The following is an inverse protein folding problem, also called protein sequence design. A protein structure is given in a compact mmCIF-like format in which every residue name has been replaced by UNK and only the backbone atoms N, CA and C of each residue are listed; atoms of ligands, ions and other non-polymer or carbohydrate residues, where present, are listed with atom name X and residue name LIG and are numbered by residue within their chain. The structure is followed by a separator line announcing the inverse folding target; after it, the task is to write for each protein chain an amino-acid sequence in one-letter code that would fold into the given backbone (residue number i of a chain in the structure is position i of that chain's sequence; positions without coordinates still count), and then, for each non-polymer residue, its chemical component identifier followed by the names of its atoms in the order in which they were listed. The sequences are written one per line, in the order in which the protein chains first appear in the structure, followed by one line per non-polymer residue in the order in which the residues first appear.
data_IF_144238869535
#
_entry.id   IF_144238869535
#
_cell.length_a   1.000
_cell.length_b   1.000
_cell.length_c   1.000
_cell.angle_alpha   90.00
_cell.angle_beta   90.00
_cell.angle_gamma   90.00
#
_symmetry.space_group_name_H-M   'P 1'
#
loop_
_entity.id
_entity.type
_entity.pdbx_description
1 polymer ?
#
# COMPACT_ATOMS: atom_id res chain seq x y z
N UNK A 1 -20.48 0.34 39.12
CA UNK A 1 -19.75 -0.67 39.11
C UNK A 1 -18.48 -0.77 38.39
N UNK A 2 -17.58 -1.63 39.54
CA UNK A 2 -15.60 -1.08 39.49
C UNK A 2 -15.84 -2.29 37.88
N UNK A 3 -15.27 -1.25 36.73
CA UNK A 3 -14.70 -2.01 35.51
C UNK A 3 -13.60 -2.59 36.37
N UNK A 4 -13.36 -4.03 36.88
CA UNK A 4 -12.55 -4.58 37.31
C UNK A 4 -11.87 -3.94 35.89
N UNK A 5 -10.21 -3.62 36.81
CA UNK A 5 -9.02 -3.60 35.70
C UNK A 5 -8.40 -4.27 34.65
N UNK A 6 -9.21 -4.20 33.38
CA UNK A 6 -8.20 -5.70 32.36
C UNK A 6 -6.43 -5.16 32.63
N UNK A 7 -6.15 -6.00 33.45
CA UNK A 7 -4.49 -5.68 33.84
C UNK A 7 -3.94 -6.88 34.15
N UNK A 8 -2.78 -7.31 33.80
CA UNK A 8 -1.70 -8.21 33.52
C UNK A 8 -1.18 -8.26 34.87
N UNK A 9 -1.07 -8.71 36.07
CA UNK A 9 0.07 -8.61 37.01
C UNK A 9 1.40 -9.74 36.52
N UNK A 10 2.30 -9.06 36.25
CA UNK A 10 3.74 -9.45 36.15
C UNK A 10 4.91 -9.38 37.43
N UNK A 11 5.21 -10.84 37.56
CA UNK A 11 6.28 -10.54 38.74
C UNK A 11 7.65 -10.91 38.44
N UNK A 12 8.48 -9.87 38.64
CA UNK A 12 10.29 -10.17 38.17
C UNK A 12 10.69 -11.36 39.25
N UNK A 13 10.95 -12.28 39.21
CA UNK A 13 11.30 -13.43 40.18
C UNK A 13 12.77 -12.92 40.24
N UNK A 14 13.75 -11.97 39.81
CA UNK A 14 15.29 -11.57 40.02
C UNK A 14 14.93 -10.43 41.33
N UNK A 15 13.93 -9.55 41.45
CA UNK A 15 13.45 -8.76 42.12
C UNK A 15 12.75 -8.59 43.35
N UNK A 16 11.43 -9.82 42.80
CA UNK A 16 10.76 -10.12 43.54
C UNK A 16 9.47 -9.16 43.56
N UNK A 17 9.63 -7.93 43.07
CA UNK A 17 8.68 -6.74 42.79
C UNK A 17 7.63 -7.18 41.83
N UNK A 18 6.63 -7.24 41.95
CA UNK A 18 5.65 -6.97 41.14
C UNK A 18 5.53 -5.56 40.46
N UNK A 19 4.06 -5.99 39.49
CA UNK A 19 4.04 -4.66 38.68
C UNK A 19 2.70 -5.18 37.59
N UNK A 20 1.20 -4.25 37.84
CA UNK A 20 0.65 -4.44 36.62
C UNK A 20 0.70 -3.67 35.33
N UNK A 21 0.07 -3.85 34.57
CA UNK A 21 0.44 -3.29 33.27
C UNK A 21 -1.25 -3.70 32.36
N UNK A 22 -2.06 -2.20 31.80
CA UNK A 22 -3.20 -2.64 31.42
C UNK A 22 -3.05 -3.61 30.10
N UNK A 23 -4.12 -4.06 29.65
CA UNK A 23 -4.39 -5.28 28.47
C UNK A 23 -5.62 -4.05 28.10
N UNK A 24 -5.26 -3.68 26.35
CA UNK A 24 -6.10 -3.43 25.80
C UNK A 24 -6.52 -4.11 24.44
N UNK A 25 -7.62 -3.95 23.86
CA UNK A 25 -7.55 -4.80 22.33
C UNK A 25 -6.70 -5.93 22.46
N UNK A 26 -6.72 -6.89 23.51
CA UNK A 26 -5.90 -8.39 23.70
C UNK A 26 -5.07 -7.41 23.53
N UNK A 27 -3.94 -6.95 23.67
CA UNK A 27 -2.33 -6.57 23.96
C UNK A 27 -1.94 -6.04 24.71
N UNK A 28 -0.58 -6.04 25.04
CA UNK A 28 0.14 -4.61 26.33
C UNK A 28 0.83 -4.22 25.42
N UNK A 29 1.25 -2.85 25.95
CA UNK A 29 2.05 -2.01 25.03
C UNK A 29 3.80 -2.23 25.73
N UNK A 30 4.44 -2.78 24.62
CA UNK A 30 5.87 -2.81 25.21
C UNK A 30 6.70 -2.57 25.64
N UNK A 31 6.19 -0.73 25.31
CA UNK A 31 6.51 0.30 26.39
C UNK A 31 6.62 0.30 27.77
N UNK A 32 5.11 0.01 27.85
CA UNK A 32 5.14 -0.30 29.37
C UNK A 32 6.06 -1.49 30.61
N UNK A 33 6.21 -2.09 29.54
CA UNK A 33 7.25 -3.81 30.20
C UNK A 33 9.01 -2.55 30.69
N UNK A 34 9.25 -1.26 30.38
CA UNK A 34 10.29 -0.34 30.60
C UNK A 34 10.40 -0.41 32.18
N UNK A 35 8.95 -0.05 32.92
CA UNK A 35 9.18 -0.01 33.96
C UNK A 35 9.27 -0.72 35.16
N UNK A 36 9.63 -2.58 34.48
CA UNK A 36 10.38 -3.87 35.47
C UNK A 36 11.91 -4.09 34.93
N UNK A 37 12.42 -3.24 35.80
CA UNK A 37 13.80 -3.39 36.19
C UNK A 37 14.58 -3.90 37.07
N UNK A 38 15.78 -4.21 36.73
CA UNK A 38 16.39 -4.91 37.62
C UNK A 38 17.35 -4.23 38.91
N UNK A 39 18.19 -3.20 37.75
CA UNK A 39 18.49 -1.73 38.69
C UNK A 39 18.27 -0.44 38.31
N UNK A 40 18.53 0.76 39.15
CA UNK A 40 18.00 1.78 38.94
C UNK A 40 18.54 2.03 37.91
N UNK A 41 19.91 1.79 36.95
CA UNK A 41 20.69 2.49 35.98
C UNK A 41 20.16 1.17 34.84
N UNK A 42 19.24 0.31 35.17
CA UNK A 42 18.29 -0.43 34.29
C UNK A 42 17.81 0.82 33.28
N UNK A 43 17.63 0.38 31.34
CA UNK A 43 17.00 0.66 30.91
C UNK A 43 15.51 0.13 30.89
N UNK A 44 15.28 -0.70 31.07
CA UNK A 44 13.80 -1.89 31.45
C UNK A 44 13.59 -2.63 30.38
N UNK A 45 13.05 -3.54 30.89
CA UNK A 45 12.52 -5.29 30.14
C UNK A 45 11.98 -4.62 28.38
N UNK A 46 12.66 -4.97 27.82
CA UNK A 46 12.77 -4.83 26.66
C UNK A 46 11.44 -6.18 25.80
N UNK A 47 10.53 -6.05 24.87
CA UNK A 47 10.15 -7.70 24.20
C UNK A 47 11.41 -8.38 23.29
N UNK A 48 11.86 -9.11 23.24
CA UNK A 48 12.22 -9.91 22.08
C UNK A 48 11.04 -10.65 21.30
N UNK A 49 11.10 -10.44 20.15
CA UNK A 49 9.98 -10.68 19.03
C UNK A 49 10.58 -10.94 17.90
N UNK A 50 11.61 -11.83 17.25
CA UNK A 50 12.21 -11.77 15.89
C UNK A 50 10.69 -12.06 14.77
N UNK A 51 10.91 -11.02 13.90
CA UNK A 51 9.54 -10.59 13.20
C UNK A 51 8.50 -10.53 13.27
N UNK A 52 8.60 -10.24 14.73
CA UNK A 52 7.01 -9.36 14.89
C UNK A 52 6.01 -10.49 14.81
N UNK A 53 6.52 -11.72 15.21
CA UNK A 53 5.42 -12.64 15.39
C UNK A 53 4.31 -12.85 16.20
N UNK A 54 4.46 -12.23 17.25
CA UNK A 54 3.27 -11.98 18.58
C UNK A 54 3.19 -10.36 18.85
N UNK A 55 3.81 -9.40 17.59
CA UNK A 55 3.74 -7.69 17.89
C UNK A 55 2.86 -7.18 17.21
N UNK A 56 1.67 -7.08 17.42
CA UNK A 56 0.72 -5.86 16.81
C UNK A 56 1.28 -4.52 16.74
N UNK A 57 1.77 -4.00 15.52
CA UNK A 57 2.63 -3.13 15.69
C UNK A 57 1.92 -1.83 14.96
N UNK A 58 0.12 -1.78 14.78
CA UNK A 58 -0.14 -0.58 14.23
C UNK A 58 -2.07 -1.08 14.87
N UNK A 59 -2.65 0.11 14.75
CA UNK A 59 -4.04 -0.59 14.95
C UNK A 59 -4.33 0.26 13.06
N UNK A 60 -5.16 -0.89 13.07
CA UNK A 60 -5.93 -0.60 10.79
C UNK A 60 -7.35 -0.60 11.31
N UNK A 61 -7.95 0.00 10.39
CA UNK A 61 -9.26 -0.22 9.95
C UNK A 61 -9.37 -0.37 8.54
N UNK A 62 -8.26 -0.85 7.75
CA UNK A 62 -8.62 -1.18 6.37
C UNK A 62 -8.69 -2.21 6.25
N UNK A 63 -8.20 -3.44 6.22
CA UNK A 63 -8.42 -4.75 6.17
C UNK A 63 -8.52 -5.96 7.16
N UNK A 64 -9.39 -6.71 7.11
CA UNK A 64 -9.44 -7.84 8.01
C UNK A 64 -8.95 -9.04 7.43
N UNK A 65 -8.22 -10.25 8.43
CA UNK A 65 -7.93 -11.30 7.73
C UNK A 65 -8.28 -12.69 8.45
N UNK A 66 -9.20 -13.31 8.20
CA UNK A 66 -8.53 -14.44 9.24
C UNK A 66 -8.58 -15.54 8.35
N UNK A 67 -7.37 -16.12 8.05
CA UNK A 67 -6.37 -16.99 7.83
C UNK A 67 -7.57 -18.58 7.88
N UNK A 68 -7.65 -18.78 9.04
CA UNK A 68 -8.19 -20.20 9.64
C UNK A 68 -9.98 -20.40 8.68
N UNK A 69 -10.47 -19.87 9.22
CA UNK A 69 -11.86 -19.28 8.45
C UNK A 69 -11.63 -18.87 7.21
N UNK A 70 -10.67 -18.64 6.13
CA UNK A 70 -10.86 -18.34 4.85
C UNK A 70 -11.41 -17.03 4.89
N UNK A 71 -11.26 -15.89 5.54
CA UNK A 71 -12.07 -14.61 5.75
C UNK A 71 -11.20 -13.38 4.94
N UNK A 72 -11.45 -12.60 4.13
CA UNK A 72 -10.74 -11.31 3.78
C UNK A 72 -11.91 -10.36 3.34
N UNK A 73 -11.58 -9.18 4.57
CA UNK A 73 -12.64 -8.15 4.13
C UNK A 73 -11.79 -6.79 3.67
N UNK A 74 -12.11 -5.79 3.13
CA UNK A 74 -11.75 -4.51 2.94
C UNK A 74 -12.80 -3.71 3.26
N UNK A 75 -12.68 -3.29 4.37
CA UNK A 75 -13.40 -2.45 5.21
C UNK A 75 -14.25 -2.75 5.57
N UNK A 76 -14.90 -3.84 5.93
CA UNK A 76 -15.86 -4.99 6.46
C UNK A 76 -16.37 -5.34 5.31
N UNK A 77 -16.24 -5.05 3.96
CA UNK A 77 -17.00 -5.98 2.73
C UNK A 77 -16.12 -7.24 2.26
N UNK A 78 -16.52 -8.21 2.35
CA UNK A 78 -16.26 -9.82 2.14
C UNK A 78 -15.72 -9.36 0.38
N UNK A 79 -14.56 -9.91 0.23
CA UNK A 79 -14.14 -9.64 -1.03
C UNK A 79 -14.38 -10.44 -1.86
N UNK A 80 -15.38 -11.42 -2.18
CA UNK A 80 -16.03 -11.84 -2.94
C UNK A 80 -17.25 -11.02 -3.49
N UNK A 81 -17.30 -10.45 -2.55
CA UNK A 81 -18.44 -9.38 -3.37
C UNK A 81 -17.62 -8.00 -3.80
N UNK A 82 -16.81 -7.95 -3.47
CA UNK A 82 -16.69 -6.76 -4.33
C UNK A 82 -15.50 -7.34 -5.31
N UNK A 83 -14.76 -8.40 -5.73
CA UNK A 83 -14.66 -8.99 -6.99
C UNK A 83 -15.41 -9.18 -7.95
N UNK A 84 -16.82 -9.82 -7.93
CA UNK A 84 -18.16 -10.30 -8.50
C UNK A 84 -18.41 -8.76 -8.54
N UNK A 85 -18.44 -7.51 -7.94
CA UNK A 85 -19.27 -6.47 -8.30
C UNK A 85 -18.66 -5.37 -8.31
N UNK A 86 -17.52 -5.18 -7.96
CA UNK A 86 -16.90 -3.42 -7.86
C UNK A 86 -15.58 -3.50 -8.71
N UNK A 87 -15.63 -2.24 -9.69
CA UNK A 87 -13.91 -2.28 -10.47
C UNK A 87 -12.76 -1.91 -9.24
N UNK A 88 -11.92 -2.21 -9.97
CA UNK A 88 -10.83 -2.10 -9.03
C UNK A 88 -10.72 -0.53 -8.68
N UNK A 89 -10.94 0.57 -9.49
CA UNK A 89 -10.90 2.15 -9.04
C UNK A 89 -12.14 2.36 -7.85
N UNK A 90 -13.05 1.58 -7.62
CA UNK A 90 -14.28 1.59 -6.83
C UNK A 90 -13.61 0.75 -4.86
N UNK A 91 -12.66 -0.05 -5.25
CA UNK A 91 -11.88 -0.65 -4.38
C UNK A 91 -10.26 0.12 -4.15
N UNK A 92 -10.26 0.82 -4.84
CA UNK A 92 -9.22 1.42 -4.90
C UNK A 92 -9.40 2.78 -3.72
N UNK A 93 -10.83 3.40 -4.14
CA UNK A 93 -11.64 4.40 -3.63
C UNK A 93 -11.95 3.69 -2.22
N UNK A 94 -12.54 2.84 -2.12
CA UNK A 94 -12.92 2.18 -0.74
C UNK A 94 -11.53 2.35 0.26
N UNK A 95 -10.79 1.26 -0.10
CA UNK A 95 -9.26 1.71 0.86
C UNK A 95 -8.63 2.79 1.34
N UNK A 96 -8.42 4.08 -0.22
CA UNK A 96 -8.30 5.23 0.64
C UNK A 96 -8.99 5.96 1.45
N UNK A 97 -10.36 6.12 1.14
CA UNK A 97 -11.59 6.82 1.63
C UNK A 97 -12.53 6.25 3.07
N UNK A 98 -12.36 5.00 3.11
CA UNK A 98 -13.12 4.47 4.02
C UNK A 98 -14.27 3.38 3.71
N UNK A 99 -15.27 4.69 2.81
CA UNK A 99 -16.40 3.83 2.40
C UNK A 99 -16.43 4.14 0.61
N UNK A 100 -17.51 3.18 0.16
CA UNK A 100 -17.95 2.69 -1.22
C UNK A 100 -18.38 4.40 -1.85
N UNK A 101 -17.63 4.88 -2.87
CA UNK A 101 -18.05 5.96 -3.51
C UNK A 101 -19.21 5.91 -3.87
N UNK A 102 -20.04 7.27 -3.67
CA UNK A 102 -21.33 7.75 -4.77
C UNK A 102 -20.84 7.46 -6.39
N UNK A 103 -22.23 7.70 -7.03
CA UNK A 103 -21.25 7.80 -8.44
C UNK A 103 -20.91 9.28 -9.15
N UNK A 104 -21.48 10.13 -8.20
CA UNK A 104 -20.60 11.25 -8.63
C UNK A 104 -19.00 11.54 -8.23
N UNK A 105 -18.87 10.64 -7.22
CA UNK A 105 -17.59 10.70 -6.36
C UNK A 105 -16.96 9.47 -7.00
N UNK A 106 -17.22 8.69 -7.99
CA UNK A 106 -16.57 7.41 -8.45
C UNK A 106 -16.35 8.13 -9.48
N UNK A 107 -17.21 8.72 -10.79
CA UNK A 107 -16.96 9.81 -11.79
C UNK A 107 -15.94 11.13 -11.72
N UNK A 108 -15.74 11.53 -10.43
CA UNK A 108 -14.66 12.81 -10.27
C UNK A 108 -13.53 11.94 -9.83
N UNK A 109 -13.01 10.80 -9.17
CA UNK A 109 -12.18 10.01 -8.92
C UNK A 109 -11.44 9.74 -10.42
N UNK A 110 -12.54 8.51 -10.79
CA UNK A 110 -11.94 8.44 -12.40
C UNK A 110 -11.13 9.38 -13.41
N UNK A 111 -11.85 9.97 -13.33
CA UNK A 111 -11.11 11.51 -13.95
C UNK A 111 -10.21 11.97 -13.59
N UNK A 112 -9.51 12.47 -12.05
CA UNK A 112 -8.99 12.10 -11.80
C UNK A 112 -7.31 11.69 -11.38
N UNK A 113 -7.85 10.33 -11.95
CA UNK A 113 -6.99 9.17 -12.24
C UNK A 113 -6.27 9.31 -13.31
N UNK A 114 -7.15 9.29 -14.07
CA UNK A 114 -7.36 9.61 -16.01
C UNK A 114 -6.02 10.67 -15.96
N UNK A 115 -6.48 11.60 -15.59
CA UNK A 115 -5.66 12.67 -15.89
C UNK A 115 -4.12 12.55 -15.17
N UNK A 116 -3.86 11.94 -14.61
CA UNK A 116 -2.46 11.57 -13.73
C UNK A 116 -1.47 10.85 -14.17
N UNK A 117 -2.59 9.98 -14.96
CA UNK A 117 -1.86 8.63 -15.77
C UNK A 117 -0.53 8.77 -16.72
N UNK A 118 -0.17 10.09 -16.81
CA UNK A 118 1.15 10.12 -18.32
C UNK A 118 1.97 10.28 -17.05
N UNK A 119 3.60 10.02 -16.96
CA UNK A 119 4.58 10.08 -16.78
C UNK A 119 5.23 11.49 -17.42
N UNK A 120 6.77 11.95 -16.72
CA UNK A 120 7.09 13.06 -17.30
C UNK A 120 8.48 12.54 -18.49
N UNK A 121 8.42 13.12 -19.34
CA UNK A 121 9.24 12.43 -20.56
C UNK A 121 11.26 12.49 -19.82
N UNK A 122 11.18 13.17 -18.98
CA UNK A 122 12.53 12.28 -18.59
C UNK A 122 12.47 10.96 -17.84
N UNK A 123 11.25 10.73 -17.10
CA UNK A 123 11.14 9.60 -16.83
C UNK A 123 11.65 8.33 -17.48
N UNK A 124 11.00 8.62 -19.09
CA UNK A 124 11.07 7.36 -20.56
C UNK A 124 12.71 7.63 -20.60
N UNK A 125 13.14 8.50 -20.55
CA UNK A 125 14.71 8.57 -20.58
C UNK A 125 15.75 7.84 -19.54
N UNK A 126 15.51 7.94 -17.96
CA UNK A 126 15.31 7.29 -17.04
C UNK A 126 15.66 5.97 -17.27
N UNK A 127 14.45 5.33 -17.97
CA UNK A 127 14.49 4.16 -17.94
C UNK A 127 14.93 3.12 -18.86
N UNK A 128 15.58 4.19 -20.02
CA UNK A 128 16.66 3.94 -20.99
C UNK A 128 17.80 3.27 -20.43
N UNK A 129 17.45 3.94 -19.64
CA UNK A 129 19.06 3.84 -18.82
C UNK A 129 19.54 2.62 -17.71
N UNK A 130 18.43 1.93 -17.61
CA UNK A 130 18.49 0.03 -17.16
C UNK A 130 18.87 -0.45 -18.37
N UNK A 131 19.40 -1.90 -17.63
CA UNK A 131 19.85 -2.78 -18.87
C UNK A 131 18.66 -3.35 -19.86
N UNK A 132 19.24 -3.82 -20.81
CA UNK A 132 17.76 -4.59 -21.77
C UNK A 132 17.30 -5.60 -20.94
N UNK A 133 17.84 -6.23 -20.33
CA UNK A 133 16.89 -7.10 -19.75
C UNK A 133 17.11 -6.99 -17.81
N UNK A 134 16.84 -6.07 -17.64
CA UNK A 134 16.88 -5.45 -16.16
C UNK A 134 15.33 -6.31 -15.59
N UNK A 135 15.12 -7.11 -14.45
CA UNK A 135 14.03 -7.35 -14.04
C UNK A 135 12.70 -6.24 -13.91
N UNK A 136 11.27 -6.39 -14.55
CA UNK A 136 10.81 -5.22 -14.19
C UNK A 136 10.74 -4.48 -12.62
N UNK A 137 10.50 -5.59 -11.61
CA UNK A 137 10.70 -5.07 -10.32
C UNK A 137 11.56 -3.89 -9.94
N UNK A 138 13.05 -4.40 -10.41
CA UNK A 138 14.14 -3.31 -10.52
C UNK A 138 13.74 -2.23 -10.86
N UNK A 139 13.15 -2.30 -12.33
CA UNK A 139 12.92 -1.02 -12.83
C UNK A 139 11.47 0.03 -12.22
N UNK A 140 10.83 -0.87 -11.64
CA UNK A 140 9.88 -0.26 -11.02
C UNK A 140 9.93 0.48 -9.83
N UNK A 141 10.73 -0.31 -9.05
CA UNK A 141 11.80 0.88 -7.51
C UNK A 141 12.10 1.73 -7.71
N UNK A 142 13.20 1.67 -8.85
CA UNK A 142 14.44 2.66 -9.55
C UNK A 142 12.97 4.08 -10.21
N UNK A 143 12.25 3.81 -10.37
CA UNK A 143 11.28 4.60 -11.44
C UNK A 143 10.62 5.05 -9.93
N UNK A 144 10.07 4.53 -9.23
CA UNK A 144 9.33 5.17 -8.49
C UNK A 144 9.62 5.83 -7.13
N UNK A 145 10.91 5.33 -6.76
CA UNK A 145 11.73 6.35 -5.85
C UNK A 145 12.49 7.67 -6.72
N UNK A 146 12.76 7.09 -8.07
CA UNK A 146 12.84 8.36 -9.07
C UNK A 146 11.44 10.15 -8.86
N UNK A 147 10.05 9.65 -8.75
CA UNK A 147 9.40 10.03 -8.80
C UNK A 147 9.56 10.99 -7.98
N UNK A 148 10.13 10.87 -6.81
CA UNK A 148 10.03 11.78 -5.62
C UNK A 148 10.72 13.44 -6.47
N UNK A 149 11.92 12.89 -7.20
CA UNK A 149 12.43 14.42 -7.67
C UNK A 149 11.71 15.32 -8.54
N UNK A 150 10.73 14.42 -9.16
CA UNK A 150 9.61 15.23 -9.95
C UNK A 150 8.51 15.99 -8.93
N UNK A 151 8.40 15.43 -8.45
CA UNK A 151 7.10 16.00 -6.80
C UNK A 151 7.79 16.22 -5.38
N UNK A 152 8.62 17.20 -5.34
CA UNK A 152 9.28 17.58 -4.55
C UNK A 152 8.77 18.16 -3.64
N UNK A 153 7.27 18.85 -4.02
CA UNK A 153 5.82 19.34 -3.33
C UNK A 153 5.42 17.82 -1.92
N UNK A 154 5.88 16.87 -2.27
CA UNK A 154 5.19 15.40 -1.97
C UNK A 154 6.11 15.25 -0.36
N UNK A 155 7.00 16.03 -0.16
CA UNK A 155 7.59 15.90 1.17
C UNK A 155 7.03 16.64 2.52
N UNK A 156 5.61 17.74 2.04
CA UNK A 156 4.59 18.55 2.51
C UNK A 156 3.53 17.48 3.22
N UNK A 157 4.22 16.26 3.98
CA UNK A 157 3.25 15.15 4.27
C UNK A 157 1.88 15.73 5.36
N UNK A 158 2.97 17.00 6.05
CA UNK A 158 1.39 17.96 6.97
C UNK A 158 0.05 17.86 6.09
N UNK A 159 0.34 18.69 4.66
CA UNK A 159 -0.71 19.19 3.94
C UNK A 159 -1.49 18.37 3.40
N UNK A 160 -3.21 18.00 3.80
CA UNK A 160 -3.85 16.39 3.09
C UNK A 160 -4.19 16.99 2.42
N UNK A 161 -4.37 17.96 1.67
CA UNK A 161 -4.51 18.11 -0.54
C UNK A 161 -3.62 17.33 -0.54
N UNK A 162 -2.03 17.70 -0.63
CA UNK A 162 -0.70 17.73 -0.92
C UNK A 162 -1.12 15.76 -0.65
N UNK A 163 -0.68 15.14 0.46
CA UNK A 163 -0.82 13.74 0.37
C UNK A 163 -2.18 13.24 -0.24
N UNK A 164 -3.38 13.71 -0.59
CA UNK A 164 -4.14 12.94 -1.38
C UNK A 164 -3.73 12.91 -2.78
N UNK A 165 -3.29 14.28 -3.39
CA UNK A 165 -2.98 14.42 -4.68
C UNK A 165 -1.80 13.54 -5.18
N UNK A 166 -0.58 13.19 -3.79
CA UNK A 166 0.03 11.92 -4.17
C UNK A 166 0.02 10.63 -4.49
N UNK A 167 -1.10 10.18 -3.59
CA UNK A 167 -1.82 9.39 -3.43
C UNK A 167 -2.67 8.61 -4.96
N UNK A 168 -3.30 9.29 -5.51
CA UNK A 168 -3.34 9.55 -7.14
C UNK A 168 -2.38 9.59 -7.53
N UNK A 169 -1.39 10.31 -7.67
CA UNK A 169 -0.28 9.80 -8.46
C UNK A 169 -0.08 8.85 -8.55
N UNK A 170 0.43 8.21 -7.43
CA UNK A 170 0.97 6.74 -7.46
C UNK A 170 0.24 5.69 -8.16
N UNK A 171 -1.13 6.08 -7.75
CA UNK A 171 -2.13 4.97 -8.40
C UNK A 171 -2.12 4.82 -9.64
N UNK A 172 -2.26 6.25 -9.88
CA UNK A 172 -2.70 6.64 -11.95
C UNK A 172 -1.15 6.27 -12.35
N UNK A 173 -0.32 6.63 -12.04
CA UNK A 173 1.60 6.48 -12.73
C UNK A 173 1.99 5.22 -12.59
N UNK A 174 1.52 4.30 -11.45
CA UNK A 174 2.07 3.22 -11.44
C UNK A 174 2.06 2.02 -12.98
N UNK A 175 0.36 1.32 -13.50
CA UNK A 175 0.43 0.86 -14.43
C UNK A 175 1.29 1.33 -15.73
N UNK A 176 1.61 2.54 -15.77
CA UNK A 176 2.29 3.25 -16.64
C UNK A 176 3.85 3.12 -16.43
N UNK A 177 4.35 3.17 -15.51
CA UNK A 177 5.61 2.66 -14.99
C UNK A 177 5.82 1.02 -15.67
N UNK A 178 4.78 0.35 -14.80
CA UNK A 178 4.51 -0.99 -14.74
C UNK A 178 4.69 -1.99 -16.51
N UNK A 179 4.15 -1.15 -17.13
CA UNK A 179 3.59 -1.03 -18.82
C UNK A 179 5.12 -0.72 -19.42
N UNK A 180 5.69 -0.20 -18.91
CA UNK A 180 6.95 0.35 -19.69
C UNK A 180 7.96 -0.38 -19.66
N UNK A 181 8.39 -0.76 -18.00
CA UNK A 181 9.22 -1.12 -17.70
C UNK A 181 9.14 -2.82 -18.44
N UNK A 182 8.27 -3.54 -19.01
CA UNK A 182 7.42 -4.56 -19.73
C UNK A 182 8.18 -4.56 -20.84
N UNK A 183 7.60 -3.42 -22.01
CA UNK A 183 8.17 -3.08 -23.14
C UNK A 183 9.47 -2.95 -23.38
N UNK A 184 10.53 -2.09 -22.22
CA UNK A 184 11.65 -2.44 -21.98
C UNK A 184 12.30 -3.29 -21.91
N UNK A 185 11.97 -4.37 -21.44
CA UNK A 185 12.14 -5.88 -21.14
C UNK A 185 12.22 -6.68 -22.53
N UNK A 186 11.39 -6.04 -23.27
CA UNK A 186 11.40 -6.67 -24.88
C UNK A 186 11.72 -6.03 -25.93
N UNK A 187 12.44 -4.78 -26.06
CA UNK A 187 12.78 -3.71 -26.74
C UNK A 187 11.79 -3.34 -27.19
N UNK A 188 10.52 -2.70 -27.01
CA UNK A 188 9.14 -2.73 -27.84
C UNK A 188 9.53 -0.49 -27.37
N UNK A 189 9.30 0.05 -28.37
CA UNK A 189 9.18 1.02 -27.55
C UNK A 189 7.63 1.66 -27.12
N UNK A 190 7.68 2.61 -26.16
CA UNK A 190 6.98 2.86 -25.32
C UNK A 190 5.29 3.17 -25.95
N UNK A 191 4.45 2.62 -25.30
CA UNK A 191 2.83 3.54 -25.82
C UNK A 191 2.46 4.11 -24.76
N UNK A 192 1.86 5.44 -24.80
CA UNK A 192 0.79 6.30 -23.63
C UNK A 192 -0.34 6.12 -23.27
N UNK A 193 -0.45 6.74 -22.33
CA UNK A 193 -2.05 6.37 -21.75
C UNK A 193 -3.01 6.70 -23.03
N UNK A 194 -3.80 6.17 -23.32
CA UNK A 194 -4.99 6.31 -24.08
C UNK A 194 -6.38 6.93 -23.39
N UNK A 195 -6.95 8.33 -23.29
CA UNK A 195 -8.39 9.26 -21.90
C UNK A 195 -9.15 8.08 -22.69
N UNK A 196 -9.30 8.02 -23.64
CA UNK A 196 -10.37 6.59 -23.96
C UNK A 196 -10.70 5.44 -23.56
N UNK A 197 -9.87 4.85 -22.96
CA UNK A 197 -9.84 3.41 -22.23
C UNK A 197 -10.22 3.96 -20.75
N UNK A 198 -10.41 2.72 -20.24
CA UNK A 198 -10.46 2.90 -18.62
C UNK A 198 -9.42 2.30 -18.00
N UNK A 199 -9.17 2.25 -16.85
CA UNK A 199 -8.10 1.74 -16.20
C UNK A 199 -7.29 0.74 -16.71
N UNK A 200 -7.96 -0.29 -16.37
CA UNK A 200 -7.58 -1.87 -16.88
C UNK A 200 -7.56 -1.69 -18.49
N UNK A 201 -7.88 -1.48 -19.53
CA UNK A 201 -7.96 -1.24 -20.59
C UNK A 201 -6.87 -0.63 -21.16
N UNK A 202 -6.44 0.70 -20.43
CA UNK A 202 -5.31 1.66 -20.76
C UNK A 202 -4.19 0.52 -20.22
N UNK A 203 -3.76 0.27 -19.10
CA UNK A 203 -3.15 -0.71 -19.03
C UNK A 203 -2.41 -1.88 -19.81
N UNK A 204 -3.33 -2.44 -20.29
CA UNK A 204 -3.13 -3.18 -21.40
C UNK A 204 -3.16 -2.84 -22.63
N UNK A 205 -3.48 -2.10 -23.26
CA UNK A 205 -2.91 -1.42 -24.24
C UNK A 205 -1.31 -0.97 -24.48
N UNK A 206 -1.42 -0.17 -22.94
CA UNK A 206 -0.01 0.32 -23.13
C UNK A 206 1.32 -0.99 -23.25
N UNK A 207 0.73 -2.06 -22.38
CA UNK A 207 1.71 -3.32 -22.56
C UNK A 207 1.58 -4.40 -23.71
N UNK A 208 0.71 -4.71 -24.51
CA UNK A 208 0.29 -5.55 -25.47
C UNK A 208 0.52 -4.40 -26.67
N UNK A 209 0.19 -3.26 -27.00
CA UNK A 209 -0.33 -2.80 -28.29
C UNK A 209 0.91 -2.54 -29.15
N UNK A 210 0.83 -3.61 -30.06
CA UNK A 210 1.95 -3.02 -31.59
C UNK A 210 1.48 -3.08 -32.50
N UNK A 211 1.64 -2.26 -32.96
CA UNK A 211 1.24 -1.49 -34.36
C UNK A 211 0.87 -0.28 -33.99
N UNK A 212 -0.25 0.03 -32.95
CA UNK A 212 -0.78 1.29 -32.37
C UNK A 212 -2.18 0.33 -32.70
N UNK A 213 -2.51 -0.33 -32.65
CA UNK A 213 -4.19 -1.13 -32.76
C UNK A 213 -4.23 -2.24 -31.79
N UNK A 214 -4.56 -1.94 -30.43
CA UNK A 214 -4.51 -2.94 -29.69
C UNK A 214 -6.52 -3.48 -29.84
N UNK A 215 -6.65 -4.50 -30.00
CA UNK A 215 -8.19 -4.94 -29.41
C UNK A 215 -8.44 -5.73 -28.34
N UNK A 216 -8.65 -4.82 -27.46
CA UNK A 216 -9.26 -5.50 -26.00
C UNK A 216 -10.02 -6.79 -25.74
N UNK A 217 -9.06 -7.47 -25.82
CA UNK A 217 -10.04 -8.80 -24.73
C UNK A 217 -10.99 -8.52 -23.33
N UNK A 218 -12.34 -8.17 -23.80
CA UNK A 218 -13.18 -8.43 -22.34
C UNK A 218 -12.43 -9.41 -21.34
N UNK A 219 -12.59 -10.26 -21.78
CA UNK A 219 -12.54 -11.83 -20.48
C UNK A 219 -11.22 -11.64 -19.95
N UNK A 220 -10.20 -11.63 -20.54
CA UNK A 220 -8.67 -11.44 -20.02
C UNK A 220 -8.87 -9.52 -19.18
N UNK A 221 -9.26 -8.90 -19.75
CA UNK A 221 -9.43 -7.28 -19.16
C UNK A 221 -10.05 -7.86 -17.48
N UNK A 222 -11.69 -8.30 -17.52
CA UNK A 222 -11.93 -8.54 -16.45
C UNK A 222 -12.09 -9.42 -15.31
N UNK A 223 -10.68 -10.89 -15.79
CA UNK A 223 -10.19 -11.56 -15.03
C UNK A 223 -8.72 -10.67 -14.24
N UNK A 224 -8.19 -9.46 -15.11
CA UNK A 224 -7.25 -8.91 -14.55
C UNK A 224 -7.38 -7.71 -13.49
N UNK A 225 -9.10 -7.10 -14.37
CA UNK A 225 -9.65 -6.60 -13.10
C UNK A 225 -9.45 -7.75 -11.73
N UNK A 226 -10.63 -8.37 -11.75
CA UNK A 226 -10.27 -9.25 -10.66
C UNK A 226 -8.97 -9.25 -9.74
N UNK A 227 -8.26 -9.96 -10.46
CA UNK A 227 -7.14 -9.87 -9.82
C UNK A 227 -6.06 -8.58 -9.21
N UNK A 228 -6.06 -7.72 -9.79
CA UNK A 228 -5.88 -6.65 -8.93
C UNK A 228 -6.50 -5.79 -7.63
N UNK A 229 -8.05 -6.50 -6.93
CA UNK A 229 -8.96 -5.86 -6.60
C UNK A 229 -8.31 -7.35 -5.77
N UNK A 230 -8.21 -8.10 -5.65
CA UNK A 230 -8.25 -9.92 -5.00
C UNK A 230 -6.42 -9.09 -4.18
N UNK A 231 -5.22 -8.36 -4.47
CA UNK A 231 -4.20 -8.16 -4.48
C UNK A 231 -4.13 -6.80 -3.96
N UNK A 232 -5.31 -5.86 -3.93
CA UNK A 232 -5.12 -4.99 -3.98
C UNK A 232 -4.53 -3.97 -1.90
N UNK A 233 -4.93 -5.06 -1.22
CA UNK A 233 -4.59 -4.92 -0.04
C UNK A 233 -4.35 -6.27 1.05
N UNK A 234 -3.52 -6.75 1.65
CA UNK A 234 -3.48 -7.88 2.37
C UNK A 234 -2.74 -7.90 4.03
N UNK A 235 -3.58 -6.76 4.99
CA UNK A 235 -3.03 -6.41 6.16
C UNK A 235 -1.90 -5.72 6.43
N UNK A 236 -1.30 -6.39 7.79
CA UNK A 236 0.03 -6.29 7.96
C UNK A 236 0.64 -7.17 7.38
N UNK A 237 1.69 -7.08 6.13
CA UNK A 237 2.24 -8.28 5.47
C UNK A 237 3.46 -7.39 5.58
N UNK A 238 4.44 -8.25 4.73
CA UNK A 238 6.27 -7.77 4.83
C UNK A 238 6.11 -6.33 4.08
N UNK A 239 5.77 -6.23 2.99
CA UNK A 239 5.65 -4.89 2.13
C UNK A 239 5.20 -3.57 2.72
N UNK A 240 3.65 -3.76 2.96
CA UNK A 240 2.88 -2.87 3.90
C UNK A 240 3.71 -2.38 5.03
N UNK A 241 4.22 -3.06 5.73
CA UNK A 241 5.22 -3.13 6.99
C UNK A 241 6.27 -2.03 6.57
N UNK A 242 6.78 -2.52 6.03
CA UNK A 242 8.15 -2.02 5.27
C UNK A 242 8.02 -0.36 5.19
N UNK A 243 6.99 -0.42 4.22
CA UNK A 243 6.46 1.41 3.96
C UNK A 243 5.79 2.40 5.04
N UNK A 244 4.86 1.65 6.12
CA UNK A 244 4.82 2.17 7.32
C UNK A 244 6.12 2.64 8.15
N UNK A 245 6.90 1.77 7.87
CA UNK A 245 8.98 1.59 8.79
C UNK A 245 9.36 3.11 7.91
N UNK A 246 9.06 2.79 6.92
CA UNK A 246 10.00 3.84 6.16
C UNK A 246 9.59 5.13 6.12
N UNK A 247 7.87 5.10 6.10
CA UNK A 247 6.98 6.12 6.33
C UNK A 247 7.66 6.61 7.55
N UNK A 248 7.76 6.16 8.62
CA UNK A 248 7.30 6.87 10.10
C UNK A 248 8.95 8.23 10.34
N UNK A 249 9.46 7.83 9.04
CA UNK A 249 10.86 8.78 9.09
C UNK A 249 10.17 10.55 8.60
N UNK A 250 9.31 10.53 8.17
CA UNK A 250 8.11 11.33 7.49
C UNK A 250 8.62 11.77 6.46
N UNK A 251 9.38 10.65 5.21
CA UNK A 251 9.70 10.85 3.93
C UNK A 251 8.68 11.00 2.74
N UNK A 252 8.80 11.40 1.65
CA UNK A 252 7.88 11.54 0.88
C UNK A 252 6.82 10.02 0.20
N UNK A 253 5.65 10.22 0.05
CA UNK A 253 5.50 8.79 -0.47
C UNK A 253 5.98 7.99 -1.53
N UNK A 254 6.45 8.48 -1.95
CA UNK A 254 6.91 7.56 -3.32
C UNK A 254 8.53 7.13 -2.85
N UNK A 255 9.29 7.57 -2.02
CA UNK A 255 10.27 7.08 -1.10
C UNK A 255 9.99 5.73 -0.35
N UNK A 256 8.86 6.43 0.26
CA UNK A 256 8.15 4.95 1.23
C UNK A 256 7.65 3.72 0.42
N UNK A 257 7.30 3.92 -0.59
CA UNK A 257 6.51 2.78 -1.58
C UNK A 257 7.29 2.19 -2.13
N UNK A 258 8.67 2.95 -2.95
CA UNK A 258 10.26 2.10 -3.30
C UNK A 258 10.52 1.43 -3.09
#
# INVERSE_FOLDING_TARGET
MDVAQDTLTITDNRTGRSYEVPVAEGTIKATDLRQIKVSDDDFGLMTYDPAFMNTAACRSAITYIDGDQGILRYRGYPIEQLAERASFLEVAYLLMEGELPSKAELDQWTETVKYHTYVHTNITKFLEGFRYDAHPMGMLLGVVGALSTFYPDAKNISDPANRQLQRVRLLAKTPTIAAFAFRHSRGLPFVFPDNDLDYIGNFVNMTFSIGGRHKPNKVLQHALEILLILHADHEQNCSTSAVRAVGSSHVDPFSAIS
#
